data_IF_143800714922
#
_entry.id   IF_143800714922
#
_cell.length_a   1.000
_cell.length_b   1.000
_cell.length_c   1.000
_cell.angle_alpha   90.00
_cell.angle_beta   90.00
_cell.angle_gamma   90.00
#
_symmetry.space_group_name_H-M   'P 1'
#
loop_
_entity.id
_entity.type
_entity.pdbx_description
1 polymer ?
#
# COMPACT_ATOMS: atom_id res chain seq x y z
N UNK A 1 -19.10 -34.04 -6.87
CA UNK A 1 -18.06 -33.57 -6.15
C UNK A 1 -18.74 -31.79 -6.82
N UNK A 2 -19.64 -31.01 -5.49
CA UNK A 2 -19.97 -29.78 -5.82
C UNK A 2 -18.54 -28.77 -6.06
N UNK A 3 -18.51 -28.07 -7.01
CA UNK A 3 -17.45 -27.17 -7.49
C UNK A 3 -17.77 -26.29 -6.49
N UNK A 4 -16.94 -26.16 -5.68
CA UNK A 4 -17.24 -24.60 -4.76
C UNK A 4 -16.94 -23.45 -5.77
N UNK A 5 -17.70 -22.90 -5.40
CA UNK A 5 -18.04 -21.72 -6.43
C UNK A 5 -16.41 -20.73 -6.11
N UNK A 6 -15.85 -20.56 -7.70
CA UNK A 6 -14.90 -20.07 -6.99
C UNK A 6 -14.97 -18.14 -6.65
N UNK A 7 -14.62 -17.66 -6.75
CA UNK A 7 -14.36 -16.11 -5.66
C UNK A 7 -13.26 -15.55 -6.32
N UNK A 8 -13.44 -14.29 -7.17
CA UNK A 8 -12.36 -13.90 -8.14
C UNK A 8 -12.11 -12.59 -7.48
N UNK A 9 -10.94 -12.66 -7.58
CA UNK A 9 -10.42 -11.15 -7.51
C UNK A 9 -9.42 -10.29 -8.05
N UNK A 10 -9.84 -9.19 -8.47
CA UNK A 10 -9.03 -8.39 -9.44
C UNK A 10 -8.17 -7.08 -8.69
N UNK A 11 -6.77 -7.91 -9.06
CA UNK A 11 -5.44 -7.34 -8.70
C UNK A 11 -4.63 -8.19 -7.78
N UNK A 12 -3.49 -8.00 -8.08
CA UNK A 12 -2.27 -9.12 -7.31
C UNK A 12 -1.31 -8.20 -6.65
N UNK A 13 -1.90 -7.42 -5.62
CA UNK A 13 -1.16 -6.45 -4.94
C UNK A 13 -1.32 -7.00 -3.93
N UNK A 14 -1.01 -6.27 -2.20
CA UNK A 14 -0.94 -6.78 -1.25
C UNK A 14 -2.30 -7.55 -0.73
N UNK A 15 -3.02 -5.91 -0.97
CA UNK A 15 -4.84 -6.42 -0.65
C UNK A 15 -5.27 -7.34 -1.03
N UNK A 16 -5.05 -7.60 -2.52
CA UNK A 16 -5.49 -8.95 -3.11
C UNK A 16 -5.25 -10.10 -2.61
N UNK A 17 -3.87 -10.58 -2.51
CA UNK A 17 -3.07 -11.36 -2.20
C UNK A 17 -3.66 -11.87 -0.62
N UNK A 18 -3.89 -10.57 0.30
CA UNK A 18 -4.35 -11.21 1.38
C UNK A 18 -5.74 -11.36 1.80
N UNK A 19 -6.76 -11.14 0.79
CA UNK A 19 -7.88 -11.03 0.72
C UNK A 19 -7.92 -12.79 0.00
N UNK A 20 -6.90 -13.23 -1.00
CA UNK A 20 -7.00 -14.55 -1.17
C UNK A 20 -6.44 -15.41 -0.25
N UNK A 21 -5.62 -15.10 0.87
CA UNK A 21 -5.13 -15.99 1.93
C UNK A 21 -6.60 -15.93 3.13
N UNK A 22 -6.86 -15.02 3.27
CA UNK A 22 -8.39 -14.67 4.37
C UNK A 22 -9.20 -15.47 3.74
N UNK A 23 -9.60 -15.91 2.14
CA UNK A 23 -10.45 -16.65 1.84
C UNK A 23 -10.00 -18.22 1.97
N UNK A 24 -8.78 -18.40 1.53
CA UNK A 24 -8.28 -19.72 1.99
C UNK A 24 -8.49 -20.16 3.18
N UNK A 25 -8.40 -19.55 4.14
CA UNK A 25 -8.35 -19.51 5.82
C UNK A 25 -9.83 -19.95 6.09
N UNK A 26 -11.06 -19.46 5.37
CA UNK A 26 -12.44 -19.88 5.33
C UNK A 26 -12.78 -21.34 5.05
N UNK A 27 -11.79 -22.25 3.89
CA UNK A 27 -12.15 -23.11 2.74
C UNK A 27 -12.72 -22.41 1.55
N UNK A 28 -12.42 -21.28 0.81
CA UNK A 28 -13.09 -20.90 -0.41
C UNK A 28 -11.93 -20.60 -0.78
N UNK A 29 -12.29 -21.20 -2.29
CA UNK A 29 -11.07 -21.21 -3.42
C UNK A 29 -11.36 -19.93 -3.94
N UNK A 30 -10.24 -19.29 -4.72
CA UNK A 30 -10.24 -17.88 -5.50
C UNK A 30 -9.27 -18.05 -6.45
N UNK A 31 -9.25 -17.30 -7.24
CA UNK A 31 -8.43 -16.53 -7.97
C UNK A 31 -7.95 -15.43 -8.51
N UNK A 32 -7.13 -15.42 -8.54
CA UNK A 32 -6.69 -14.06 -8.41
C UNK A 32 -5.95 -13.07 -10.05
N UNK A 33 -6.95 -12.50 -10.44
CA UNK A 33 -6.46 -12.03 -11.74
C UNK A 33 -5.78 -10.45 -11.60
N UNK A 34 -4.47 -10.90 -12.67
CA UNK A 34 -3.25 -9.45 -12.13
C UNK A 34 -3.18 -8.92 -13.48
N UNK A 35 -3.15 -7.62 -13.60
CA UNK A 35 -2.83 -7.32 -15.35
C UNK A 35 -0.91 -7.18 -15.48
N UNK A 36 0.06 -7.34 -13.90
CA UNK A 36 1.24 -7.21 -14.67
C UNK A 36 1.23 -8.35 -15.61
N UNK A 37 2.45 -8.56 -16.08
CA UNK A 37 3.03 -10.10 -16.60
C UNK A 37 3.69 -10.89 -15.30
N UNK A 38 4.27 -10.28 -14.32
CA UNK A 38 4.67 -10.62 -13.16
C UNK A 38 4.02 -10.28 -12.26
N UNK A 39 3.96 -11.25 -10.97
CA UNK A 39 3.63 -10.13 -9.67
C UNK A 39 4.96 -10.47 -8.81
N UNK A 40 4.61 -8.89 -8.32
CA UNK A 40 5.82 -8.30 -7.91
C UNK A 40 5.40 -6.84 -7.42
N UNK A 41 5.81 -5.79 -6.67
CA UNK A 41 5.78 -4.47 -6.20
C UNK A 41 7.10 -3.83 -6.38
N UNK A 42 6.95 -2.19 -7.04
CA UNK A 42 8.08 -1.19 -7.09
C UNK A 42 8.55 -0.93 -5.61
N UNK A 43 9.60 -1.00 -4.96
CA UNK A 43 10.18 -1.17 -3.40
C UNK A 43 10.24 0.34 -3.25
N UNK A 44 9.28 0.62 -2.33
CA UNK A 44 9.47 2.11 -1.60
C UNK A 44 8.89 0.62 -0.10
N UNK A 45 9.54 1.96 1.20
CA UNK A 45 8.90 1.38 2.80
C UNK A 45 8.10 1.57 2.59
N UNK A 46 7.25 0.56 3.43
CA UNK A 46 6.01 0.92 3.81
C UNK A 46 5.87 1.14 5.78
N UNK A 47 4.85 1.83 6.65
CA UNK A 47 5.00 1.53 8.20
C UNK A 47 4.13 0.75 8.35
N UNK A 48 3.85 -0.20 9.27
CA UNK A 48 3.11 -0.90 9.79
C UNK A 48 2.58 -0.93 11.70
N UNK A 49 1.57 -0.42 11.68
CA UNK A 49 1.39 0.00 12.74
C UNK A 49 0.80 -1.26 14.01
N UNK A 50 0.46 -1.72 14.88
CA UNK A 50 -0.24 -2.85 15.73
C UNK A 50 -1.90 -3.36 15.12
N UNK A 51 -2.13 -2.92 14.17
CA UNK A 51 -3.32 -3.55 13.24
C UNK A 51 -3.45 -4.02 12.53
N UNK A 52 -1.91 -3.46 11.97
CA UNK A 52 -1.84 -4.34 10.29
C UNK A 52 -1.02 -5.62 11.13
N UNK A 53 0.00 -6.18 11.76
CA UNK A 53 0.09 -7.30 12.63
C UNK A 53 -0.94 -7.69 13.31
N UNK A 54 -1.38 -7.49 13.99
CA UNK A 54 -3.20 -8.03 13.95
C UNK A 54 -3.69 -8.59 12.96
N UNK A 55 -4.30 -8.06 11.98
CA UNK A 55 -4.27 -8.77 10.92
C UNK A 55 -3.47 -9.69 10.09
N UNK A 56 -2.29 -9.80 10.22
CA UNK A 56 -1.30 -10.13 9.70
C UNK A 56 -1.33 -11.63 10.26
N UNK A 57 -1.67 -11.57 11.72
CA UNK A 57 -1.62 -12.80 12.79
C UNK A 57 -3.05 -13.61 12.34
N UNK A 58 -4.12 -13.23 12.07
CA UNK A 58 -5.36 -13.83 11.96
C UNK A 58 -5.18 -14.08 10.61
N UNK A 59 -4.88 -13.86 9.15
CA UNK A 59 -4.03 -14.10 8.27
C UNK A 59 -2.92 -15.92 8.02
N UNK A 60 -2.66 -15.92 9.46
CA UNK A 60 -1.72 -16.71 9.17
C UNK A 60 -0.07 -16.21 8.75
N UNK A 61 0.41 -14.72 8.42
CA UNK A 61 1.23 -14.46 8.04
C UNK A 61 2.20 -13.65 9.02
N UNK A 62 1.50 -13.34 10.09
CA UNK A 62 2.28 -12.23 10.98
C UNK A 62 3.80 -13.03 11.69
N UNK A 63 4.32 -13.63 11.90
CA UNK A 63 5.84 -14.17 12.29
C UNK A 63 6.60 -14.12 10.91
N UNK A 64 5.93 -14.61 9.77
CA UNK A 64 7.36 -14.05 8.98
C UNK A 64 7.23 -12.38 8.97
N UNK A 65 5.94 -11.90 8.61
CA UNK A 65 6.07 -10.27 8.88
C UNK A 65 6.54 -9.59 9.74
N UNK A 66 7.03 -10.11 10.51
CA UNK A 66 7.61 -9.78 11.99
C UNK A 66 9.47 -9.72 11.73
N UNK A 67 9.35 -10.99 11.38
CA UNK A 67 11.09 -11.37 11.31
C UNK A 67 11.35 -10.70 9.82
N UNK A 68 10.90 -10.22 9.02
CA UNK A 68 11.27 -9.17 8.10
C UNK A 68 11.41 -7.75 8.09
N UNK A 69 10.36 -7.68 9.29
CA UNK A 69 10.43 -6.22 9.14
C UNK A 69 11.56 -5.27 10.24
N UNK A 70 11.71 -4.46 10.40
CA UNK A 70 12.56 -3.38 11.24
C UNK A 70 11.88 -2.93 12.57
N UNK A 71 12.01 -3.47 13.47
CA UNK A 71 10.93 -2.85 14.89
C UNK A 71 11.52 -1.52 14.88
N UNK A 72 11.19 -0.75 15.09
CA UNK A 72 11.78 1.12 15.33
C UNK A 72 11.55 1.00 16.38
N UNK A 73 12.16 1.49 17.10
CA UNK A 73 12.17 2.47 18.71
C UNK A 73 11.16 3.55 19.14
N UNK A 74 10.68 4.49 17.79
CA UNK A 74 9.98 5.95 17.11
C UNK A 74 9.54 6.08 16.66
N UNK A 75 9.10 7.32 16.81
CA UNK A 75 8.22 7.87 15.79
C UNK A 75 8.33 9.20 16.29
N UNK A 76 9.43 9.86 15.61
CA UNK A 76 10.11 10.93 15.69
C UNK A 76 9.58 12.60 14.69
N UNK A 77 8.77 13.20 14.97
CA UNK A 77 8.57 14.57 14.40
C UNK A 77 9.54 15.87 14.73
N UNK A 78 10.31 16.27 13.51
CA UNK A 78 11.97 17.28 13.24
C UNK A 78 10.78 18.27 12.83
N UNK A 79 11.30 19.51 13.51
CA UNK A 79 11.02 20.83 12.47
C UNK A 79 11.59 20.67 11.17
N UNK A 80 11.47 21.16 10.04
CA UNK A 80 12.40 20.97 8.74
C UNK A 80 13.43 22.23 9.04
N UNK A 81 12.80 22.93 9.33
CA UNK A 81 13.47 24.51 9.07
C UNK A 81 14.40 24.84 9.92
N UNK A 82 14.20 24.29 11.66
CA UNK A 82 14.73 24.76 12.61
C UNK A 82 15.94 23.61 12.72
N UNK A 83 15.54 22.23 12.44
CA UNK A 83 16.48 21.57 12.52
C UNK A 83 16.64 20.60 13.61
N UNK A 84 15.51 21.18 14.42
CA UNK A 84 15.39 20.44 15.96
C UNK A 84 14.04 19.48 16.25
N UNK A 85 14.01 18.30 17.22
CA UNK A 85 12.95 17.57 17.44
C UNK A 85 12.11 18.66 18.05
N UNK A 86 10.78 18.17 17.48
CA UNK A 86 9.29 18.87 18.15
C UNK A 86 8.68 17.93 19.30
N UNK A 87 8.74 16.87 18.59
CA UNK A 87 8.50 15.63 19.61
C UNK A 87 8.73 14.25 19.11
N UNK A 88 8.48 13.30 20.37
CA UNK A 88 8.14 11.96 19.53
C UNK A 88 8.19 10.82 20.01
N UNK A 89 7.25 9.94 19.68
CA UNK A 89 6.56 8.76 20.60
C UNK A 89 7.48 7.34 20.42
N UNK A 90 7.19 6.88 21.81
CA UNK A 90 8.28 5.49 22.52
C UNK A 90 7.48 4.58 21.95
N UNK A 91 7.94 3.77 21.17
CA UNK A 91 7.68 2.44 20.50
C UNK A 91 8.53 1.03 21.60
N UNK A 92 8.67 1.83 22.74
CA UNK A 92 8.82 0.48 23.40
C UNK A 92 8.21 -0.81 24.35
N UNK A 93 8.27 -1.24 24.84
CA UNK A 93 7.77 -2.07 26.00
C UNK A 93 6.11 -1.76 26.04
N UNK A 94 6.34 0.11 26.98
CA UNK A 94 4.92 0.19 27.29
C UNK A 94 4.01 0.25 26.18
N UNK A 95 4.45 0.74 25.01
CA UNK A 95 3.88 0.73 23.49
C UNK A 95 3.47 -0.73 23.11
N UNK A 96 4.26 -1.50 23.48
CA UNK A 96 3.53 -3.29 23.15
C UNK A 96 2.93 -3.43 23.98
N UNK A 97 3.12 -3.36 25.41
CA UNK A 97 2.23 -3.64 26.04
C UNK A 97 0.60 -3.57 26.14
N UNK A 98 0.23 -1.93 25.86
CA UNK A 98 -0.62 -1.65 25.48
C UNK A 98 -0.96 -1.84 24.06
N UNK A 99 -1.17 -2.46 22.74
CA UNK A 99 -1.23 -2.65 21.66
C UNK A 99 -1.05 -4.10 21.18
N UNK A 100 -0.39 -4.96 22.07
CA UNK A 100 -0.43 -6.11 21.91
C UNK A 100 0.51 -6.70 20.36
N UNK A 101 1.23 -5.44 19.85
CA UNK A 101 1.92 -6.00 18.73
C UNK A 101 2.99 -4.75 18.56
N UNK A 102 3.90 -4.58 17.97
CA UNK A 102 5.42 -3.56 17.85
C UNK A 102 4.85 -2.94 16.48
N UNK A 103 5.10 -1.80 16.55
CA UNK A 103 4.76 -1.10 14.93
C UNK A 103 6.48 -1.13 14.44
N UNK A 104 6.46 -1.16 12.79
CA UNK A 104 7.70 -1.32 12.57
C UNK A 104 7.80 -0.73 11.33
N UNK A 105 8.64 -1.20 10.57
CA UNK A 105 8.79 -0.55 9.16
C UNK A 105 9.41 -1.81 7.91
N UNK A 106 8.96 -2.04 7.00
CA UNK A 106 9.31 -3.02 6.01
C UNK A 106 9.35 -2.38 4.74
N UNK A 107 9.84 -2.89 3.94
CA UNK A 107 10.21 -2.77 2.61
C UNK A 107 8.52 -3.64 1.64
N UNK A 108 8.50 -2.77 0.86
CA UNK A 108 7.13 -2.97 0.52
C UNK A 108 6.63 -4.34 -0.21
N UNK A 109 8.03 -4.85 -1.13
CA UNK A 109 7.67 -5.90 -2.22
C UNK A 109 8.46 -7.06 -1.11
N UNK A 110 9.09 -7.01 0.26
CA UNK A 110 9.58 -7.94 1.06
C UNK A 110 7.68 -8.39 1.63
N UNK A 111 6.86 -7.22 1.82
CA UNK A 111 5.69 -7.77 2.84
C UNK A 111 4.97 -8.26 1.77
N UNK A 112 5.07 -8.05 0.45
CA UNK A 112 3.74 -8.61 -1.03
C UNK A 112 4.61 -9.70 -1.16
N UNK A 113 5.64 -10.05 -0.84
CA UNK A 113 6.74 -11.67 -1.38
C UNK A 113 6.11 -12.26 0.03
N UNK A 114 5.37 -12.22 1.06
CA UNK A 114 4.80 -12.88 2.55
C UNK A 114 3.51 -13.50 2.12
N UNK A 115 2.97 -12.53 1.67
CA UNK A 115 1.48 -12.98 1.24
C UNK A 115 1.09 -13.67 -0.22
N UNK A 116 2.52 -13.58 -1.06
CA UNK A 116 2.64 -14.20 -2.57
C UNK A 116 3.00 -15.73 -1.97
N UNK A 117 4.05 -15.77 -1.41
CA UNK A 117 4.64 -16.86 -0.35
C UNK A 117 3.39 -17.95 -0.09
N UNK A 118 2.52 -17.18 0.73
CA UNK A 118 1.43 -17.87 1.01
C UNK A 118 0.22 -18.21 0.56
N UNK A 119 -0.09 -17.64 -0.89
CA UNK A 119 -1.16 -17.53 -1.80
C UNK A 119 -0.28 -19.05 -2.55
N UNK A 120 1.04 -18.91 -2.83
CA UNK A 120 1.12 -20.14 -3.60
C UNK A 120 1.16 -21.24 -3.15
N UNK A 121 1.29 -21.61 -1.73
CA UNK A 121 1.54 -22.52 -0.80
C UNK A 121 0.23 -23.22 -0.91
N UNK A 122 -0.54 -22.52 -0.86
CA UNK A 122 -2.61 -22.50 -1.25
C UNK A 122 -3.19 -23.55 -1.89
N UNK A 123 -3.26 -24.70 -1.86
CA UNK A 123 -4.44 -25.22 -2.85
C UNK A 123 -5.32 -24.33 -3.29
N UNK A 124 -5.89 -24.11 -2.45
CA UNK A 124 -7.29 -22.99 -2.71
C UNK A 124 -7.11 -21.91 -3.30
N UNK A 125 -5.65 -21.23 -3.92
CA UNK A 125 -5.77 -19.86 -4.72
C UNK A 125 -4.55 -20.07 -5.64
N UNK A 126 -6.04 -19.90 -7.02
CA UNK A 126 -5.21 -20.06 -8.20
C UNK A 126 -4.73 -18.07 -8.76
N UNK A 127 -3.24 -18.13 -8.99
CA UNK A 127 -2.80 -16.94 -9.33
C UNK A 127 -2.83 -16.89 -10.70
N UNK A 128 -3.19 -15.66 -12.13
CA UNK A 128 -3.26 -15.39 -12.98
C UNK A 128 -2.52 -14.32 -13.29
N UNK A 129 -1.33 -14.24 -14.34
CA UNK A 129 -0.76 -13.12 -14.55
C UNK A 129 -1.25 -12.45 -16.11
N UNK A 130 -0.68 -11.14 -16.26
CA UNK A 130 -1.65 -10.75 -17.51
C UNK A 130 -2.51 -10.84 -18.18
N UNK A 131 -3.49 -10.96 -16.46
CA UNK A 131 -5.05 -10.75 -17.24
C UNK A 131 -5.96 -9.25 -16.26
N UNK A 132 -5.82 -8.42 -16.85
CA UNK A 132 -6.16 -6.86 -16.88
C UNK A 132 -7.86 -7.24 -16.92
N UNK A 133 -8.46 -7.06 -15.46
CA UNK A 133 -9.66 -6.89 -15.54
C UNK A 133 -10.29 -6.09 -15.46
N UNK A 134 -10.95 -5.12 -16.91
CA UNK A 134 -11.67 -3.95 -17.31
C UNK A 134 -13.14 -3.38 -16.69
N UNK A 135 -13.57 -4.75 -16.18
CA UNK A 135 -14.87 -4.42 -15.93
C UNK A 135 -15.61 -5.94 -15.00
N UNK A 136 -17.11 -5.94 -15.01
CA UNK A 136 -18.01 -7.15 -14.36
C UNK A 136 -18.65 -7.21 -15.15
N UNK A 137 -20.14 -8.05 -14.86
CA UNK A 137 -21.24 -8.13 -15.41
C UNK A 137 -21.96 -9.07 -14.16
N UNK A 138 -22.99 -8.99 -14.09
CA UNK A 138 -23.81 -9.81 -13.03
C UNK A 138 -25.30 -10.29 -13.75
N UNK A 139 -25.10 -11.73 -13.91
CA UNK A 139 -26.61 -12.47 -14.08
C UNK A 139 -26.56 -13.72 -13.29
N UNK A 140 -27.61 -13.95 -13.17
CA UNK A 140 -28.27 -15.70 -11.89
C UNK A 140 -27.27 -15.58 -10.80
N UNK A 141 -26.92 -15.18 -10.13
CA UNK A 141 -26.20 -15.00 -9.30
C UNK A 141 -25.13 -15.24 -9.21
N UNK A 142 -24.51 -15.34 -10.58
CA UNK A 142 -22.96 -15.32 -10.73
C UNK A 142 -22.28 -13.98 -11.08
N UNK A 143 -21.10 -13.41 -11.33
CA UNK A 143 -19.95 -12.36 -11.47
C UNK A 143 -19.48 -13.07 -12.54
N UNK A 144 -18.71 -12.06 -14.13
CA UNK A 144 -18.59 -12.34 -14.71
C UNK A 144 -17.13 -11.51 -14.81
N UNK A 145 -15.72 -11.41 -14.80
CA UNK A 145 -14.82 -10.22 -14.66
C UNK A 145 -14.90 -10.49 -16.69
N UNK A 146 -15.04 -9.01 -16.69
CA UNK A 146 -14.26 -8.61 -18.00
C UNK A 146 -13.15 -8.68 -18.32
N UNK A 147 -11.96 -9.26 -19.10
CA UNK A 147 -10.50 -8.99 -19.24
C UNK A 147 -10.42 -8.09 -20.72
N UNK A 148 -8.81 -7.47 -20.30
CA UNK A 148 -8.97 -6.59 -21.61
C UNK A 148 -8.87 -7.15 -22.69
N UNK A 149 -8.37 -8.48 -22.90
CA UNK A 149 -8.09 -9.22 -24.22
C UNK A 149 -9.71 -9.83 -24.63
N UNK A 150 -10.48 -9.43 -24.35
CA UNK A 150 -11.45 -10.03 -24.24
C UNK A 150 -12.59 -11.41 -23.89
N UNK A 151 -11.17 -11.72 -22.70
CA UNK A 151 -12.25 -13.24 -21.89
C UNK A 151 -13.05 -12.65 -20.74
N UNK A 152 -13.68 -13.79 -21.17
CA UNK A 152 -14.65 -13.73 -19.89
C UNK A 152 -14.58 -14.41 -18.87
N UNK A 153 -14.21 -14.47 -17.81
CA UNK A 153 -13.88 -15.27 -16.46
C UNK A 153 -15.13 -14.91 -15.22
N UNK A 154 -15.81 -16.11 -15.12
CA UNK A 154 -16.76 -16.30 -14.68
C UNK A 154 -16.30 -16.77 -13.00
N UNK A 155 -17.04 -16.35 -11.80
CA UNK A 155 -17.09 -16.73 -10.30
C UNK A 155 -18.42 -16.59 -9.27
N UNK A 156 -18.43 -16.84 -8.08
CA UNK A 156 -19.42 -16.84 -7.56
C UNK A 156 -19.57 -15.04 -6.92
N UNK A 157 -18.22 -14.53 -7.18
CA UNK A 157 -18.40 -13.25 -6.38
C UNK A 157 -16.76 -12.36 -6.80
N UNK A 158 -16.50 -11.39 -7.26
CA UNK A 158 -15.59 -10.47 -7.47
C UNK A 158 -15.58 -9.26 -6.19
N UNK A 159 -14.16 -9.62 -6.04
CA UNK A 159 -13.59 -8.54 -4.79
C UNK A 159 -12.44 -7.80 -5.94
N UNK A 160 -12.87 -6.22 -5.88
CA UNK A 160 -12.17 -5.51 -6.69
C UNK A 160 -10.87 -5.17 -5.30
N UNK A 161 -10.00 -5.56 -5.87
CA UNK A 161 -8.38 -5.04 -5.19
C UNK A 161 -7.52 -4.34 -5.88
N UNK A 162 -8.10 -4.25 -7.28
CA UNK A 162 -7.35 -3.29 -8.18
C UNK A 162 -7.20 -1.89 -8.31
N UNK A 163 -6.60 -1.58 -7.46
CA UNK A 163 -5.96 -0.45 -6.54
C UNK A 163 -6.29 1.22 -7.06
N UNK A 164 -6.04 1.81 -7.04
CA UNK A 164 -6.47 3.60 -7.06
C UNK A 164 -7.10 3.92 -8.20
N UNK A 165 -7.02 3.44 -9.48
CA UNK A 165 -7.58 3.35 -10.50
C UNK A 165 -8.67 2.78 -10.60
N UNK A 166 -9.14 1.29 -9.76
CA UNK A 166 -9.66 0.40 -10.09
C UNK A 166 -11.27 0.82 -10.84
N UNK A 167 -11.52 -0.28 -11.99
CA UNK A 167 -12.34 0.12 -13.10
C UNK A 167 -13.90 -0.51 -12.27
N UNK A 168 -13.12 -1.58 -11.07
CA UNK A 168 -14.18 -2.17 -10.79
C UNK A 168 -14.88 -1.00 -9.33
N UNK A 169 -14.43 -0.57 -8.83
CA UNK A 169 -14.77 0.55 -7.91
C UNK A 169 -15.74 1.78 -8.65
N UNK A 170 -15.18 1.86 -9.68
CA UNK A 170 -15.58 2.92 -10.93
C UNK A 170 -17.15 2.60 -11.08
N UNK A 171 -17.15 1.30 -11.39
CA UNK A 171 -18.52 0.46 -11.62
C UNK A 171 -19.30 0.77 -10.36
N UNK A 172 -19.06 -0.36 -9.55
CA UNK A 172 -19.54 -0.25 -7.71
C UNK A 172 -19.92 1.29 -7.11
N UNK A 173 -19.50 1.99 -6.99
CA UNK A 173 -19.06 3.30 -6.76
C UNK A 173 -19.97 4.27 -7.47
N UNK A 174 -19.56 4.69 -8.23
CA UNK A 174 -19.70 5.65 -9.54
C UNK A 174 -18.86 7.33 -9.24
N UNK A 175 -17.85 6.74 -8.58
CA UNK A 175 -17.30 8.27 -7.26
C UNK A 175 -16.58 9.27 -8.39
N UNK A 176 -16.43 8.63 -9.74
CA UNK A 176 -15.39 8.99 -10.68
C UNK A 176 -14.24 8.74 -10.92
N UNK A 177 -12.97 9.28 -11.45
CA UNK A 177 -11.84 8.97 -11.24
C UNK A 177 -11.03 9.96 -10.03
N UNK A 178 -9.62 9.18 -10.10
CA UNK A 178 -9.32 9.98 -8.85
C UNK A 178 -8.89 11.62 -8.88
N UNK A 179 -8.62 12.02 -8.06
CA UNK A 179 -8.39 13.10 -8.04
C UNK A 179 -6.93 13.60 -7.37
N UNK A 180 -6.30 14.50 -8.26
CA UNK A 180 -4.80 15.34 -8.34
C UNK A 180 -4.84 15.94 -6.78
N UNK A 181 -3.76 15.28 -6.33
CA UNK A 181 -3.78 16.05 -4.81
C UNK A 181 -3.27 17.85 -4.43
N UNK A 182 -2.43 17.69 -5.86
CA UNK A 182 -1.55 19.42 -5.85
C UNK A 182 -0.08 18.50 -5.54
N UNK A 183 0.30 17.11 -5.07
CA UNK A 183 1.46 17.08 -3.96
C UNK A 183 2.10 16.39 -4.51
N UNK A 184 3.63 16.51 -5.31
CA UNK A 184 4.77 15.75 -5.63
C UNK A 184 5.20 14.90 -4.45
N UNK A 185 5.66 13.80 -4.19
CA UNK A 185 6.22 12.92 -3.56
C UNK A 185 7.46 12.40 -4.71
N UNK A 186 8.85 12.45 -3.92
CA UNK A 186 9.66 11.55 -4.15
C UNK A 186 10.33 11.12 -3.62
N UNK A 187 10.40 9.58 -4.37
CA UNK A 187 10.63 8.03 -3.29
C UNK A 187 12.40 7.95 -3.89
N UNK A 188 13.54 7.36 -2.97
CA UNK A 188 14.48 7.01 -3.37
C UNK A 188 14.58 5.82 -1.63
N UNK A 189 15.34 4.61 -2.32
CA UNK A 189 16.03 4.23 -1.77
C UNK A 189 17.21 3.65 -1.72
N UNK A 190 18.19 3.43 -0.65
CA UNK A 190 19.48 4.01 -0.74
C UNK A 190 20.07 3.20 0.41
N UNK A 191 21.39 2.34 0.19
CA UNK A 191 22.33 1.79 1.46
C UNK A 191 22.56 2.03 2.65
N UNK A 192 22.38 1.79 3.51
CA UNK A 192 22.32 2.16 5.12
C UNK A 192 23.38 3.22 5.17
N UNK A 193 24.91 2.56 4.30
CA UNK A 193 26.30 3.16 4.37
C UNK A 193 26.38 4.93 3.58
N UNK A 194 24.97 5.39 2.88
CA UNK A 194 25.43 6.50 1.77
C UNK A 194 24.27 7.22 2.96
N UNK A 195 23.82 6.75 3.97
CA UNK A 195 22.53 8.18 4.91
C UNK A 195 23.84 8.32 5.93
N UNK A 196 23.42 9.57 6.64
CA UNK A 196 24.62 10.62 7.25
C UNK A 196 24.65 9.59 8.26
N UNK A 197 25.63 9.40 9.36
CA UNK A 197 25.73 8.57 10.57
C UNK A 197 24.73 9.76 11.37
N UNK A 198 24.45 10.49 11.63
CA UNK A 198 23.92 11.53 12.50
C UNK A 198 22.35 11.59 12.01
N UNK A 199 22.14 10.55 11.38
CA UNK A 199 20.49 10.26 10.57
C UNK A 199 20.30 9.30 10.41
N UNK A 200 21.31 8.46 11.57
CA UNK A 200 21.17 7.03 11.20
C UNK A 200 20.00 6.55 12.24
N UNK A 201 18.68 7.04 12.69
CA UNK A 201 18.33 6.37 13.94
C UNK A 201 17.41 5.40 13.78
N UNK A 202 16.97 4.45 14.82
CA UNK A 202 16.01 3.48 15.00
C UNK A 202 14.47 3.84 15.13
N UNK A 203 14.20 4.73 13.64
CA UNK A 203 13.20 5.59 13.99
C UNK A 203 12.19 5.50 12.39
N UNK A 204 11.18 5.89 12.38
CA UNK A 204 10.50 6.35 11.59
C UNK A 204 10.43 8.48 11.82
N UNK A 205 11.09 8.67 11.17
CA UNK A 205 11.14 10.37 11.32
C UNK A 205 10.06 11.20 10.14
N UNK A 206 9.79 11.50 10.74
CA UNK A 206 9.15 12.87 9.75
C UNK A 206 9.50 14.56 10.40
N UNK A 207 10.45 15.02 9.15
CA UNK A 207 10.82 16.42 8.98
C UNK A 207 9.66 17.69 8.61
N UNK A 208 8.77 18.15 9.53
CA UNK A 208 7.80 19.10 8.93
C UNK A 208 7.86 20.25 8.70
N UNK A 209 8.05 20.68 7.00
CA UNK A 209 8.15 21.86 7.02
C UNK A 209 7.00 22.46 6.02
N UNK A 210 7.05 24.21 5.87
CA UNK A 210 5.88 24.82 5.07
C UNK A 210 5.37 23.86 3.80
N UNK A 211 4.38 23.77 3.65
CA UNK A 211 3.91 22.94 2.58
C UNK A 211 4.91 21.89 1.89
N UNK A 212 5.51 20.63 3.15
CA UNK A 212 6.94 19.91 2.78
C UNK A 212 6.95 19.15 3.70
N UNK A 213 6.99 17.90 3.47
CA UNK A 213 7.93 17.19 4.27
C UNK A 213 9.12 15.89 3.98
N UNK A 214 9.81 15.93 4.73
CA UNK A 214 10.53 14.43 4.56
C UNK A 214 10.57 13.63 5.44
N UNK A 215 10.33 12.06 5.08
CA UNK A 215 10.26 10.93 5.82
C UNK A 215 11.58 10.05 5.47
N UNK A 216 11.96 9.36 6.68
CA UNK A 216 13.01 8.44 6.43
C UNK A 216 12.97 7.81 7.43
N UNK A 217 13.58 6.38 7.01
CA UNK A 217 13.32 5.18 8.09
C UNK A 217 14.28 4.20 7.62
N UNK A 218 14.57 3.23 8.74
CA UNK A 218 15.79 1.93 8.07
C UNK A 218 14.62 1.52 7.49
N UNK A 219 15.29 0.07 6.63
CA UNK A 219 14.54 -1.20 6.01
C UNK A 219 15.67 -2.19 5.84
N UNK A 220 15.00 -3.58 5.49
CA UNK A 220 15.51 -4.90 5.11
C UNK A 220 17.29 -4.90 6.55
N UNK A 221 16.57 -5.00 7.19
CA UNK A 221 17.51 -5.10 8.87
C UNK A 221 18.44 -4.02 8.53
N UNK A 222 18.41 -3.13 8.61
CA UNK A 222 19.16 -1.87 7.99
C UNK A 222 20.13 -1.82 6.93
N UNK A 223 19.77 -2.97 5.93
CA UNK A 223 20.43 -2.54 5.21
C UNK A 223 20.25 -1.10 4.26
N UNK A 224 19.10 -0.83 4.15
CA UNK A 224 18.65 -0.14 3.10
C UNK A 224 17.91 0.81 4.00
N UNK A 225 18.01 2.52 3.71
CA UNK A 225 16.96 3.43 4.23
C UNK A 225 15.81 3.96 3.04
N UNK A 226 14.97 4.03 3.14
CA UNK A 226 13.71 4.75 2.55
C UNK A 226 13.76 6.04 2.78
N UNK A 227 13.69 6.69 1.89
CA UNK A 227 13.69 8.33 1.73
C UNK A 227 12.11 8.22 1.15
N UNK A 228 11.73 9.55 1.68
CA UNK A 228 10.04 9.57 1.12
C UNK A 228 10.42 11.84 1.14
N UNK A 229 10.35 12.06 -0.03
CA UNK A 229 10.29 13.84 0.13
C UNK A 229 8.98 14.19 -0.59
N UNK A 230 8.22 15.09 0.42
CA UNK A 230 6.95 15.86 0.01
C UNK A 230 6.54 16.96 -0.64
N UNK A 231 6.66 17.17 -1.20
CA UNK A 231 6.04 19.19 -1.46
C UNK A 231 4.57 19.12 -2.20
N UNK A 232 3.99 20.07 -1.81
CA UNK A 232 2.39 20.72 -2.12
C UNK A 232 2.87 21.82 -3.12
N UNK A 233 2.80 21.40 -4.61
CA UNK A 233 3.57 22.46 -5.41
C UNK A 233 2.10 22.27 -6.99
N UNK A 234 0.62 22.18 -6.01
CA UNK A 234 -0.07 22.41 -7.17
C UNK A 234 0.04 21.44 -8.41
N UNK A 235 0.76 20.10 -8.70
CA UNK A 235 0.71 19.05 -9.50
C UNK A 235 -0.53 19.28 -10.12
N UNK A 236 -0.50 19.31 -11.66
CA UNK A 236 -1.62 19.27 -12.67
C UNK A 236 -2.49 18.22 -12.95
N UNK A 237 -1.37 17.19 -12.52
CA UNK A 237 -1.99 15.88 -13.59
C UNK A 237 -1.44 14.60 -12.94
N UNK A 238 -1.54 13.54 -13.13
CA UNK A 238 -1.06 12.09 -12.33
C UNK A 238 0.13 11.98 -13.06
N UNK A 239 1.04 11.69 -12.09
CA UNK A 239 2.56 10.89 -12.68
C UNK A 239 2.66 9.58 -11.67
N UNK A 240 3.10 8.35 -12.37
CA UNK A 240 3.44 7.02 -11.44
C UNK A 240 5.36 7.04 -11.99
N UNK A 241 6.10 6.95 -10.78
CA UNK A 241 7.00 6.73 -10.91
C UNK A 241 8.31 7.16 -11.88
N UNK A 242 7.78 7.97 -12.28
CA UNK A 242 8.85 8.68 -13.10
C UNK A 242 10.01 9.33 -12.57
N UNK A 243 11.14 8.50 -12.97
CA UNK A 243 12.74 8.79 -13.03
C UNK A 243 13.11 10.77 -13.04
N UNK A 244 13.80 10.84 -12.40
CA UNK A 244 14.43 12.51 -11.70
C UNK A 244 15.19 12.87 -11.40
N UNK A 245 16.30 13.79 -11.61
CA UNK A 245 17.43 14.25 -11.01
C UNK A 245 17.27 14.60 -9.46
N UNK A 246 18.42 14.74 -8.72
CA UNK A 246 18.22 15.11 -7.38
C UNK A 246 17.90 16.77 -7.40
N UNK A 247 18.83 17.01 -8.26
CA UNK A 247 18.87 18.75 -8.18
C UNK A 247 17.25 19.51 -8.46
N UNK A 248 15.96 18.20 -9.20
CA UNK A 248 14.66 18.74 -9.16
C UNK A 248 14.48 18.24 -7.89
N UNK A 249 14.32 17.26 -7.16
CA UNK A 249 14.28 17.14 -5.86
C UNK A 249 14.14 18.45 -5.09
N UNK A 250 15.57 18.79 -4.84
CA UNK A 250 15.89 20.04 -3.90
C UNK A 250 15.21 21.15 -4.02
N UNK A 251 14.60 21.01 -5.67
CA UNK A 251 13.84 22.57 -6.01
C UNK A 251 12.62 22.65 -5.07
N UNK A 252 12.36 23.37 -4.58
CA UNK A 252 11.68 23.81 -3.43
C UNK A 252 11.77 23.74 -2.05
N UNK A 253 13.15 22.82 -2.00
CA UNK A 253 13.36 22.43 -0.15
C UNK A 253 14.47 23.14 0.38
N UNK A 254 15.23 24.32 -0.34
CA UNK A 254 16.27 25.48 -0.58
C UNK A 254 16.02 26.33 1.30
N UNK A 255 14.63 26.62 1.55
CA UNK A 255 14.43 27.07 2.66
C UNK A 255 14.60 25.85 4.05
N UNK A 256 14.47 24.80 3.76
CA UNK A 256 14.62 23.67 5.13
C UNK A 256 16.18 24.10 5.72
N UNK A 257 16.58 23.16 6.92
CA UNK A 257 17.47 23.07 7.65
C UNK A 257 18.28 22.61 6.85
N UNK A 258 20.04 22.54 6.54
CA UNK A 258 20.49 21.89 5.54
C UNK A 258 20.66 20.34 6.27
N UNK A 259 20.70 20.25 7.93
CA UNK A 259 20.32 18.82 8.00
C UNK A 259 19.49 18.14 7.12
N UNK A 260 18.46 18.61 7.39
CA UNK A 260 17.01 18.59 6.33
C UNK A 260 17.31 17.78 5.09
N UNK A 261 18.08 19.11 4.20
CA UNK A 261 18.29 18.85 2.68
C UNK A 261 19.38 18.17 2.86
N UNK A 262 20.22 17.48 3.42
CA UNK A 262 21.20 16.65 3.33
C UNK A 262 20.86 14.90 3.27
N UNK A 263 19.43 14.99 3.71
CA UNK A 263 18.52 13.16 3.12
C UNK A 263 18.31 13.54 1.80
N UNK A 264 17.69 14.57 1.38
CA UNK A 264 17.76 14.70 -0.48
C UNK A 264 19.08 14.45 -0.77
N UNK A 265 20.08 15.23 -0.32
CA UNK A 265 21.57 15.03 -1.61
C UNK A 265 22.09 14.03 -1.68
N UNK A 266 21.71 12.43 -0.41
CA UNK A 266 22.20 11.29 -0.58
C UNK A 266 21.34 10.14 -0.50
N UNK A 267 20.17 10.75 -1.62
CA UNK A 267 19.24 9.89 -2.08
C UNK A 267 20.10 9.69 -3.43
N UNK A 268 19.22 8.59 -4.14
CA UNK A 268 19.71 8.44 -5.54
C UNK A 268 18.66 7.48 -6.17
N UNK A 269 18.60 7.59 -7.68
CA UNK A 269 17.41 6.97 -8.43
C UNK A 269 16.35 7.16 -7.66
N UNK A 270 15.91 8.82 -7.91
CA UNK A 270 14.60 8.94 -7.53
C UNK A 270 13.83 9.47 -8.28
N UNK A 271 12.36 8.88 -8.14
CA UNK A 271 11.14 8.36 -8.48
C UNK A 271 10.33 9.41 -8.17
N UNK A 272 9.47 9.80 -9.19
CA UNK A 272 8.23 10.57 -9.14
C UNK A 272 7.42 10.34 -8.81
N UNK A 273 6.10 10.32 -8.21
CA UNK A 273 4.60 10.37 -7.97
C UNK A 273 3.85 11.31 -7.65
N UNK A 274 2.86 11.79 -8.45
CA UNK A 274 2.05 12.87 -7.87
C UNK A 274 0.78 12.53 -7.40
N UNK A 275 0.58 12.44 -6.14
CA UNK A 275 -0.22 12.01 -4.89
C UNK A 275 -2.00 12.09 -5.48
N UNK A 276 -2.12 11.26 -6.02
CA UNK A 276 -4.23 10.94 -6.26
C UNK A 276 -4.95 10.32 -4.41
N UNK A 277 -5.90 11.32 -4.03
CA UNK A 277 -6.67 10.68 -3.63
C UNK A 277 -8.24 10.30 -4.07
N UNK A 278 -9.05 9.77 -3.49
CA UNK A 278 -10.74 9.25 -3.91
C UNK A 278 -11.36 10.08 -2.69
N UNK A 279 -12.43 10.55 -2.87
CA UNK A 279 -13.40 11.10 -2.28
C UNK A 279 -13.79 10.00 -0.71
N UNK A 280 -14.01 10.33 0.10
CA UNK A 280 -14.21 9.23 1.35
C UNK A 280 -15.60 8.29 0.81
N UNK A 281 -15.80 7.49 0.72
CA UNK A 281 -16.25 6.28 0.92
C UNK A 281 -17.81 6.62 1.80
N UNK A 282 -18.60 7.15 1.42
CA UNK A 282 -20.32 6.99 2.03
C UNK A 282 -19.85 5.49 2.47
N UNK A 283 -20.31 4.88 3.83
CA UNK A 283 -20.06 3.70 4.09
C UNK A 283 -20.75 2.52 2.89
N UNK A 284 -20.22 1.92 1.85
CA UNK A 284 -20.80 1.17 1.16
C UNK A 284 -21.71 -0.20 1.71
N UNK A 285 -21.73 -0.24 2.85
CA UNK A 285 -22.65 -1.28 3.87
C UNK A 285 -23.30 -0.34 4.92
N UNK A 286 -24.77 -0.01 3.86
CA UNK A 286 -25.60 0.67 4.52
C UNK A 286 -26.29 -0.79 5.98
N UNK A 287 -26.72 -0.59 6.99
CA UNK A 287 -27.14 -1.55 7.56
C UNK A 287 -28.76 -1.78 7.47
N UNK A 288 -29.34 -0.90 6.49
CA UNK A 288 -30.74 -1.01 6.04
C UNK A 288 -30.70 -2.69 5.38
N UNK A 289 -31.07 -3.78 6.06
CA UNK A 289 -31.69 -4.68 5.15
C UNK A 289 -32.02 -4.55 3.74
N UNK A 290 -31.86 -4.96 2.67
CA UNK A 290 -32.08 -5.27 1.16
C UNK A 290 -33.77 -5.40 1.26
N UNK A 291 -34.33 -4.85 0.63
CA UNK A 291 -35.98 -4.37 0.97
C UNK A 291 -36.43 -6.00 0.36
N UNK A 292 -35.10 -6.72 -0.28
CA UNK A 292 -35.42 -7.96 -1.37
C UNK A 292 -34.18 -8.93 -1.48
N UNK A 293 -34.36 -9.99 -1.56
CA UNK A 293 -33.20 -11.01 -1.81
C UNK A 293 -32.33 -11.09 -2.86
N UNK A 294 -33.44 -9.96 -3.92
CA UNK A 294 -33.12 -10.43 -5.19
C UNK A 294 -31.62 -9.15 -5.51
N UNK A 295 -31.43 -8.11 -4.19
CA UNK A 295 -30.67 -7.16 -4.42
C UNK A 295 -29.28 -7.24 -3.50
N UNK A 296 -29.18 -8.65 -3.50
CA UNK A 296 -27.34 -9.02 -2.98
C UNK A 296 -26.97 -8.78 -3.71
N UNK A 297 -25.89 -7.41 -3.81
CA UNK A 297 -24.46 -7.95 -4.77
C UNK A 297 -24.02 -8.43 -4.74
N UNK A 298 -23.17 -9.05 -5.34
CA UNK A 298 -22.08 -10.21 -4.77
C UNK A 298 -20.82 -9.95 -5.37
N UNK A 299 -20.59 -8.29 -5.51
CA UNK A 299 -19.31 -7.71 -5.76
C UNK A 299 -19.07 -6.82 -4.64
N UNK A 300 -17.92 -6.87 -3.98
CA UNK A 300 -17.11 -6.01 -3.13
C UNK A 300 -16.13 -5.60 -3.23
N UNK A 301 -16.02 -4.42 -3.23
CA UNK A 301 -14.72 -3.15 -3.51
C UNK A 301 -14.01 -3.23 -2.52
N UNK A 302 -13.03 -4.01 -2.23
CA UNK A 302 -11.98 -3.89 -1.11
C UNK A 302 -10.92 -2.45 -1.69
N UNK A 303 -11.55 -1.06 -1.10
CA UNK A 303 -10.22 -0.26 -0.77
C UNK A 303 -8.58 -0.50 -0.13
N UNK A 304 -8.21 -1.12 -0.72
CA UNK A 304 -6.39 -1.31 -0.37
C UNK A 304 -5.89 0.09 -0.56
N UNK A 305 -6.40 1.17 -0.78
CA UNK A 305 -5.87 2.56 -0.34
C UNK A 305 -5.39 2.33 0.70
N UNK A 306 -4.21 1.20 1.02
CA UNK A 306 -2.99 1.75 2.00
C UNK A 306 -2.61 2.95 1.06
N UNK A 307 -3.48 4.12 1.47
CA UNK A 307 -2.83 5.57 1.48
C UNK A 307 -1.06 5.58 1.84
N UNK A 308 -0.41 5.95 0.65
CA UNK A 308 0.52 6.82 0.63
C UNK A 308 0.23 7.72 1.66
N UNK A 309 0.04 7.51 2.83
CA UNK A 309 0.51 9.09 3.80
C UNK A 309 2.18 8.31 3.93
N UNK A 310 2.88 9.12 3.64
CA UNK A 310 3.98 9.40 3.69
C UNK A 310 4.70 8.28 4.54
#
# INVERSE_FOLDING_TARGET
MSTAATILIAGGGIGGLAAAVGLAAKGLSSLVLEKAPTLGEIGAGIQLGPNAFHAFDYLGVGDIARAMAVHIDRLRLMDAVAGDEITSIDLGAPFRARFGNPYAVIHRGDLHGVFLRACRESPLIALRTGAEVIGYEQEGGAVTARLADGERVTGAALIGADGLWSPIRRQVVGDGPPRVSGHTTYRSVIPTERMPEDLRWNAATLWAGPKSHIVHYPLRGWKLFNLVVTCHNDAPAPVAGQPVAAAEVMRGFEHIHPRAQSIIRHGADWKLWVLCGRSGLRPLWSPKPPRHPAERKPALALDAAASAVA
#
